data_IF_093039322747
#
_entry.id   IF_093039322747
#
_cell.length_a   1.000
_cell.length_b   1.000
_cell.length_c   1.000
_cell.angle_alpha   90.00
_cell.angle_beta   90.00
_cell.angle_gamma   90.00
#
_symmetry.space_group_name_H-M   'P 1'
#
loop_
_entity.id
_entity.type
_entity.pdbx_description
1 polymer ?
#
# COMPACT_ATOMS: atom_id res chain seq x y z
N UNK A 1 -11.42 38.08 -14.79
CA UNK A 1 -11.15 37.29 -13.93
C UNK A 1 -9.81 36.50 -14.32
N UNK A 2 -8.37 36.63 -13.54
CA UNK A 2 -7.54 36.01 -14.29
C UNK A 2 -7.45 34.65 -14.30
N UNK A 3 -7.12 33.82 -15.34
CA UNK A 3 -6.79 32.77 -15.40
C UNK A 3 -5.48 32.87 -14.83
N UNK A 4 -5.09 31.94 -13.77
CA UNK A 4 -3.30 32.33 -13.79
C UNK A 4 -2.74 31.19 -14.50
N UNK A 5 -2.36 31.76 -15.48
CA UNK A 5 -1.38 31.33 -16.31
C UNK A 5 -0.06 30.56 -15.55
N UNK A 6 -0.63 29.06 -15.83
CA UNK A 6 0.27 27.71 -15.23
C UNK A 6 1.70 28.34 -16.15
N UNK A 7 2.80 28.48 -15.88
CA UNK A 7 3.86 28.51 -16.40
C UNK A 7 4.44 27.14 -17.24
N UNK A 8 5.18 27.45 -18.36
CA UNK A 8 5.69 26.65 -18.99
C UNK A 8 6.14 25.13 -18.28
N UNK A 9 5.22 23.84 -18.41
CA UNK A 9 5.90 22.32 -17.54
C UNK A 9 7.38 22.27 -18.16
N UNK A 10 7.99 22.72 -17.44
CA UNK A 10 9.19 22.12 -17.27
C UNK A 10 9.37 20.54 -17.11
N UNK A 11 10.22 20.18 -18.42
CA UNK A 11 10.46 18.67 -18.69
C UNK A 11 9.62 17.21 -17.41
N UNK A 12 8.96 17.06 -17.58
CA UNK A 12 7.94 15.55 -17.34
C UNK A 12 7.53 15.37 -15.49
N UNK A 13 7.19 16.45 -15.22
CA UNK A 13 6.31 15.96 -13.83
C UNK A 13 5.11 15.04 -14.67
N UNK A 14 4.82 13.81 -14.42
CA UNK A 14 3.38 13.21 -14.35
C UNK A 14 2.72 13.28 -13.65
N UNK A 15 1.22 13.45 -13.47
CA UNK A 15 0.84 13.59 -12.05
C UNK A 15 -0.10 12.25 -12.29
N UNK A 16 0.11 11.51 -11.04
CA UNK A 16 -0.69 10.19 -10.80
C UNK A 16 -1.52 10.39 -9.53
N UNK A 17 -2.24 9.24 -9.65
CA UNK A 17 -3.67 9.26 -8.81
C UNK A 17 -2.28 8.18 -7.57
N UNK A 18 -2.68 8.52 -5.98
CA UNK A 18 -2.36 7.63 -5.33
C UNK A 18 -2.02 6.17 -5.39
N UNK A 19 -3.06 5.51 -6.08
CA UNK A 19 -2.88 4.00 -6.00
C UNK A 19 -1.96 3.87 -7.32
N UNK A 20 -1.68 4.50 -8.47
CA UNK A 20 -0.27 4.09 -9.22
C UNK A 20 0.89 5.41 -9.00
N UNK A 21 0.86 5.95 -7.78
CA UNK A 21 2.12 6.02 -7.55
C UNK A 21 2.45 5.35 -6.25
N UNK A 22 1.91 4.77 -5.98
CA UNK A 22 2.31 3.26 -4.57
C UNK A 22 2.45 2.47 -5.62
N UNK A 23 2.40 2.01 -6.54
CA UNK A 23 2.70 1.05 -6.79
C UNK A 23 4.02 1.56 -8.22
N UNK A 24 3.77 2.62 -8.72
CA UNK A 24 5.49 3.08 -8.90
C UNK A 24 6.18 3.50 -8.13
N UNK A 25 6.77 3.80 -7.00
CA UNK A 25 7.21 3.82 -6.38
C UNK A 25 8.13 1.86 -5.63
N UNK A 26 6.69 1.32 -5.69
CA UNK A 26 7.36 -0.07 -4.96
C UNK A 26 8.35 -0.70 -5.75
N UNK A 27 9.35 -0.54 -5.88
CA UNK A 27 10.50 -1.03 -6.73
C UNK A 27 10.52 -2.84 -6.50
N UNK A 28 10.95 -2.73 -5.09
CA UNK A 28 10.78 -4.31 -5.27
C UNK A 28 9.34 -5.10 -4.90
N UNK A 29 8.37 -4.18 -4.99
CA UNK A 29 7.09 -5.05 -4.97
C UNK A 29 7.31 -5.53 -6.69
N UNK A 30 7.29 -4.75 -7.53
CA UNK A 30 7.44 -4.78 -9.22
C UNK A 30 8.37 -5.69 -9.71
N UNK A 31 10.12 -5.99 -8.95
CA UNK A 31 10.64 -7.00 -9.43
C UNK A 31 10.33 -8.19 -8.85
N UNK A 32 9.85 -8.39 -7.25
CA UNK A 32 9.37 -10.02 -7.57
C UNK A 32 7.81 -9.95 -7.36
N UNK A 33 6.35 -9.58 -7.75
CA UNK A 33 5.62 -9.40 -7.58
C UNK A 33 5.19 -10.90 -7.89
N UNK A 34 5.88 -11.92 -8.93
CA UNK A 34 5.16 -13.28 -9.19
C UNK A 34 5.25 -14.00 -8.32
N UNK A 35 5.99 -13.66 -7.10
CA UNK A 35 6.51 -14.00 -5.66
C UNK A 35 5.23 -14.03 -4.96
N UNK A 36 5.63 -12.78 -4.75
CA UNK A 36 4.60 -12.01 -3.85
C UNK A 36 3.43 -12.46 -3.97
N UNK A 37 2.82 -12.43 -5.66
CA UNK A 37 1.30 -12.84 -5.33
C UNK A 37 1.18 -14.00 -5.37
N UNK A 38 2.00 -15.32 -5.66
CA UNK A 38 1.33 -16.48 -6.27
C UNK A 38 0.42 -17.21 -5.63
N UNK A 39 -0.20 -17.47 -6.47
CA UNK A 39 -1.52 -18.05 -5.76
C UNK A 39 -1.70 -18.94 -4.39
N UNK A 40 -0.20 -19.62 -4.61
CA UNK A 40 0.01 -20.97 -3.54
C UNK A 40 0.65 -20.62 -2.69
N UNK A 41 1.39 -19.02 -2.47
CA UNK A 41 2.43 -18.96 -1.60
C UNK A 41 2.17 -19.52 -0.36
N UNK A 42 0.98 -19.34 0.66
CA UNK A 42 0.49 -19.92 1.88
C UNK A 42 -0.04 -21.48 2.18
N UNK A 43 0.17 -22.14 0.93
CA UNK A 43 0.49 -23.38 0.54
C UNK A 43 1.36 -24.03 1.54
N UNK A 44 2.68 -23.42 1.39
CA UNK A 44 4.16 -23.95 1.41
C UNK A 44 4.60 -23.42 3.37
N UNK A 45 5.11 -24.92 3.26
CA UNK A 45 5.96 -23.90 5.19
C UNK A 45 7.14 -22.92 4.97
N UNK A 46 7.08 -22.60 6.30
CA UNK A 46 7.95 -20.87 6.34
C UNK A 46 9.07 -21.20 6.21
N UNK A 47 9.52 -22.51 6.04
CA UNK A 47 10.48 -22.91 5.47
C UNK A 47 10.68 -22.80 4.02
N UNK A 48 9.87 -23.42 3.17
CA UNK A 48 9.62 -23.00 2.08
C UNK A 48 9.78 -22.01 1.08
N UNK A 49 8.90 -21.21 1.98
CA UNK A 49 8.69 -19.66 1.81
C UNK A 49 10.62 -18.53 1.24
N UNK A 50 10.70 -19.15 2.56
CA UNK A 50 12.08 -18.86 3.10
C UNK A 50 13.03 -19.15 2.10
N UNK A 51 13.34 -20.40 1.17
CA UNK A 51 14.01 -20.76 0.14
C UNK A 51 13.73 -19.98 -1.14
N UNK A 52 11.95 -20.16 -1.37
CA UNK A 52 11.89 -19.71 -2.62
C UNK A 52 12.01 -18.10 -3.00
N UNK A 53 12.16 -17.62 -1.80
CA UNK A 53 12.56 -16.02 -1.75
C UNK A 53 14.27 -15.75 -1.82
N UNK A 54 14.86 -17.06 -1.18
CA UNK A 54 16.66 -16.69 -1.58
C UNK A 54 16.81 -17.35 -2.68
N UNK A 55 16.13 -18.36 -3.60
CA UNK A 55 16.33 -18.81 -5.02
C UNK A 55 16.14 -17.44 -5.66
N UNK A 56 14.94 -16.56 -5.92
CA UNK A 56 14.42 -16.00 -6.55
C UNK A 56 15.43 -14.44 -5.79
N UNK A 57 15.69 -14.25 -5.45
CA UNK A 57 16.87 -13.09 -5.09
C UNK A 57 18.33 -13.59 -5.68
N UNK A 58 18.49 -14.61 -5.73
CA UNK A 58 20.10 -15.25 -5.90
C UNK A 58 19.83 -15.21 -7.71
N UNK A 59 18.64 -15.85 -8.26
CA UNK A 59 18.35 -15.17 -9.68
C UNK A 59 18.24 -14.03 -10.01
N UNK A 60 18.29 -13.18 -9.41
CA UNK A 60 17.72 -11.71 -9.91
C UNK A 60 19.18 -11.19 -10.27
N UNK A 61 19.14 -10.47 -11.97
CA UNK A 61 20.59 -9.39 -11.94
C UNK A 61 20.89 -8.80 -11.54
N UNK A 62 19.99 -8.06 -10.67
CA UNK A 62 20.37 -6.38 -10.02
C UNK A 62 21.51 -7.09 -8.55
N UNK A 63 20.94 -8.08 -7.92
CA UNK A 63 20.74 -8.53 -6.72
C UNK A 63 21.66 -9.87 -6.03
N UNK A 64 22.24 -10.46 -7.24
CA UNK A 64 23.32 -11.89 -7.22
C UNK A 64 24.19 -11.42 -6.01
N UNK A 65 25.13 -10.16 -6.27
CA UNK A 65 26.63 -10.38 -6.08
C UNK A 65 26.91 -9.49 -4.80
N UNK A 66 25.78 -8.31 -4.21
CA UNK A 66 26.41 -7.94 -2.93
C UNK A 66 25.49 -8.30 -1.95
N UNK A 67 26.02 -8.71 -1.00
CA UNK A 67 25.19 -9.62 0.51
C UNK A 67 24.19 -8.51 1.22
N UNK A 68 24.89 -7.44 1.50
CA UNK A 68 23.93 -6.95 2.25
C UNK A 68 22.76 -6.22 1.68
N UNK A 69 22.63 -5.65 0.22
CA UNK A 69 21.36 -5.42 -0.47
C UNK A 69 20.27 -7.03 -0.17
N UNK A 70 21.13 -7.86 -0.67
CA UNK A 70 20.27 -9.11 -0.50
C UNK A 70 19.06 -8.99 0.93
N UNK A 71 19.68 -8.59 1.88
CA UNK A 71 19.51 -8.65 3.04
C UNK A 71 17.93 -7.73 3.19
N UNK A 72 18.34 -6.52 2.85
CA UNK A 72 17.30 -5.71 2.74
C UNK A 72 16.47 -5.82 1.76
N UNK A 73 16.70 -6.45 0.48
CA UNK A 73 15.56 -7.27 -0.61
C UNK A 73 14.42 -7.93 0.29
N UNK A 74 15.40 -8.93 0.58
CA UNK A 74 14.42 -10.04 1.60
C UNK A 74 13.64 -9.46 2.88
N UNK A 75 14.16 -8.54 3.59
CA UNK A 75 13.56 -8.02 4.68
C UNK A 75 11.95 -7.55 3.96
N UNK A 76 12.52 -6.54 2.48
CA UNK A 76 11.10 -5.70 1.88
C UNK A 76 9.86 -6.96 1.50
N UNK A 77 10.68 -8.39 0.57
CA UNK A 77 9.79 -8.95 0.12
C UNK A 77 9.13 -9.82 1.04
N UNK A 78 9.70 -9.97 2.78
CA UNK A 78 8.99 -10.35 3.43
C UNK A 78 8.28 -9.78 4.46
N UNK A 79 7.94 -8.17 4.27
CA UNK A 79 7.09 -7.37 4.70
C UNK A 79 5.87 -7.26 3.50
N UNK A 80 6.02 -7.14 1.83
CA UNK A 80 4.90 -7.64 1.28
C UNK A 80 4.35 -9.10 1.11
N UNK A 81 5.14 -10.16 1.60
CA UNK A 81 4.45 -11.00 1.83
C UNK A 81 3.22 -11.70 3.43
N UNK A 82 3.99 -10.61 4.42
CA UNK A 82 2.82 -10.79 5.60
C UNK A 82 1.88 -9.41 5.54
N UNK A 83 1.81 -8.30 4.62
CA UNK A 83 0.97 -7.35 4.42
C UNK A 83 0.08 -8.23 3.59
N UNK A 84 0.44 -9.03 2.65
CA UNK A 84 -0.74 -9.59 1.98
C UNK A 84 -1.80 -11.03 2.94
N UNK A 85 -0.79 -11.50 3.67
CA UNK A 85 -1.09 -12.53 4.60
C UNK A 85 -2.70 -11.77 5.22
N UNK A 86 -1.97 -10.78 6.26
CA UNK A 86 -2.60 -10.16 7.00
C UNK A 86 -3.72 -9.31 6.42
N UNK A 87 -3.67 -8.82 4.97
CA UNK A 87 -4.64 -8.14 4.39
C UNK A 87 -5.86 -9.54 3.82
N UNK A 88 -5.31 -9.79 3.72
CA UNK A 88 -6.35 -11.44 2.76
C UNK A 88 -7.09 -11.94 3.98
N UNK A 89 -6.16 -12.20 5.11
CA UNK A 89 -7.18 -12.93 6.49
C UNK A 89 -8.05 -11.81 6.78
N UNK A 90 -7.97 -10.34 7.21
CA UNK A 90 -9.13 -9.54 7.54
C UNK A 90 -9.71 -8.89 6.71
N UNK A 91 -9.46 -8.45 5.68
CA UNK A 91 -10.06 -7.64 5.14
C UNK A 91 -10.44 -8.27 3.67
N UNK A 92 -10.31 -9.65 3.38
CA UNK A 92 -10.44 -9.99 1.97
C UNK A 92 -9.52 -9.86 1.28
N UNK A 93 -8.55 -9.31 1.34
CA UNK A 93 -7.69 -9.10 0.48
C UNK A 93 -8.08 -7.54 -0.54
N UNK A 94 -8.84 -7.00 -0.08
CA UNK A 94 -9.47 -5.69 -0.72
C UNK A 94 -9.71 -4.49 -0.36
N UNK A 95 -9.32 -3.11 -0.76
CA UNK A 95 -10.46 -1.82 -0.46
C UNK A 95 -11.57 -2.27 -0.28
N UNK A 96 -11.93 -1.98 1.29
CA UNK A 96 -13.36 -1.67 1.53
C UNK A 96 -14.31 -0.70 1.04
N UNK A 97 -13.58 0.92 0.81
CA UNK A 97 -14.29 1.54 0.25
C UNK A 97 -14.41 1.37 -1.46
N UNK A 98 -13.45 1.11 -2.45
CA UNK A 98 -14.16 0.88 -3.78
C UNK A 98 -14.00 -0.71 -4.31
N UNK A 99 -13.62 -1.59 -3.45
CA UNK A 99 -13.79 -2.83 -3.84
C UNK A 99 -12.75 -3.34 -5.09
N UNK A 100 -12.28 -2.31 -5.96
CA UNK A 100 -11.87 -2.58 -6.98
C UNK A 100 -9.99 -2.66 -7.06
N UNK A 101 -9.55 -2.22 -5.94
CA UNK A 101 -7.87 -3.01 -5.53
C UNK A 101 -7.78 -3.76 -4.71
N UNK A 102 -6.90 -4.72 -5.13
CA UNK A 102 -6.80 -5.74 -4.45
C UNK A 102 -5.58 -6.06 -3.80
N UNK A 103 -5.26 -7.50 -2.63
CA UNK A 103 -3.85 -7.81 -3.05
C UNK A 103 -3.32 -8.47 -3.86
N UNK A 104 -3.56 -8.41 -5.17
CA UNK A 104 -3.55 -9.62 -5.96
C UNK A 104 -3.40 -8.70 -7.40
N UNK A 105 -3.80 -7.40 -7.76
CA UNK A 105 -3.71 -6.18 -8.39
C UNK A 105 -2.61 -5.27 -8.26
N UNK A 106 -3.10 -4.88 -6.73
CA UNK A 106 -2.17 -3.61 -6.14
C UNK A 106 -1.87 -3.23 -4.69
N UNK A 107 -1.13 -4.19 -4.20
CA UNK A 107 -0.80 -4.68 -3.18
C UNK A 107 -0.07 -3.18 -2.01
N UNK A 108 0.84 -2.93 -2.54
CA UNK A 108 1.44 -1.50 -2.83
C UNK A 108 0.41 -0.25 -2.10
N UNK A 109 -0.55 -0.11 -3.23
CA UNK A 109 -1.62 0.68 -2.96
C UNK A 109 -2.65 0.21 -1.56
N UNK A 110 -2.97 -0.78 -0.91
CA UNK A 110 -3.66 -1.38 0.52
C UNK A 110 -2.85 -0.53 1.06
N UNK A 111 -4.01 0.43 2.15
CA UNK A 111 -3.37 0.68 3.50
C UNK A 111 -4.25 0.38 4.63
N UNK A 112 -3.65 0.55 6.12
CA UNK A 112 -4.31 0.22 7.35
C UNK A 112 -5.18 1.76 7.92
N UNK A 113 -6.61 2.17 7.57
CA UNK A 113 -7.08 3.39 7.90
C UNK A 113 -8.13 3.13 9.35
N UNK A 114 -7.24 4.11 10.51
CA UNK A 114 -8.09 3.84 11.71
C UNK A 114 -9.66 4.51 11.51
N UNK A 115 -10.76 3.51 11.86
CA UNK A 115 -11.94 4.00 11.70
C UNK A 115 -12.62 5.02 12.64
N UNK A 116 -11.86 5.23 13.63
CA UNK A 116 -11.92 6.38 15.26
C UNK A 116 -10.85 6.39 15.82
N UNK A 117 -10.29 7.36 15.14
CA UNK A 117 -8.93 7.72 15.44
C UNK A 117 -8.83 8.40 16.70
N UNK A 118 -10.06 8.93 16.99
CA UNK A 118 -9.91 9.86 18.11
C UNK A 118 -10.17 10.04 19.77
N UNK A 119 -10.16 8.46 19.25
CA UNK A 119 -10.44 7.34 20.58
C UNK A 119 -9.13 6.54 20.85
N UNK A 120 -7.80 7.09 19.95
CA UNK A 120 -6.69 6.12 20.02
C UNK A 120 -5.86 7.49 20.80
N UNK A 121 -5.18 6.78 21.77
CA UNK A 121 -4.03 7.74 22.39
C UNK A 121 -2.70 7.25 21.49
N UNK A 122 -2.06 5.52 20.61
CA UNK A 122 -1.15 5.69 19.60
C UNK A 122 -1.43 5.27 18.81
N UNK A 123 -1.41 5.28 17.72
CA UNK A 123 -2.13 5.13 16.43
C UNK A 123 -0.87 4.09 15.37
N UNK A 124 -1.12 2.69 15.04
CA UNK A 124 -0.20 1.97 14.35
C UNK A 124 -0.23 2.43 12.98
N UNK A 125 1.08 2.83 12.38
CA UNK A 125 0.87 2.67 10.65
C UNK A 125 1.67 1.34 10.42
N UNK A 126 1.26 1.15 9.06
CA UNK A 126 2.13 -0.50 8.69
C UNK A 126 3.74 -0.40 8.62
N UNK A 127 4.05 0.82 8.58
CA UNK A 127 5.66 0.90 9.04
C UNK A 127 5.76 0.10 10.50
N UNK A 128 5.50 0.58 11.62
CA UNK A 128 5.60 0.05 12.75
C UNK A 128 4.89 -1.09 13.10
N UNK A 129 4.29 -1.85 12.24
CA UNK A 129 3.75 -2.99 12.24
C UNK A 129 4.09 -4.04 11.49
N UNK A 130 5.11 -4.14 10.11
CA UNK A 130 6.02 -4.31 9.27
C UNK A 130 6.50 -5.00 9.98
N UNK A 131 7.29 -5.10 11.13
CA UNK A 131 8.59 -5.69 11.58
C UNK A 131 7.84 -6.70 12.50
N UNK A 132 6.57 -6.85 12.97
CA UNK A 132 6.32 -7.72 13.76
C UNK A 132 5.44 -9.07 13.47
N UNK A 133 5.56 -10.43 13.97
CA UNK A 133 5.15 -11.93 13.62
C UNK A 133 3.11 -11.43 12.96
N UNK A 134 3.29 -11.90 12.18
CA UNK A 134 1.67 -12.08 11.57
C UNK A 134 0.31 -12.22 12.91
N UNK A 135 0.50 -12.80 14.06
CA UNK A 135 -0.38 -12.50 14.75
C UNK A 135 -0.70 -11.62 15.89
N UNK A 136 0.80 -10.70 15.96
CA UNK A 136 0.93 -9.60 16.71
C UNK A 136 -0.03 -8.08 15.80
N UNK A 137 0.38 -8.41 14.55
CA UNK A 137 -0.33 -7.35 13.41
C UNK A 137 -1.89 -7.48 13.23
N UNK A 138 -2.37 -9.39 13.65
CA UNK A 138 -3.71 -8.82 13.31
C UNK A 138 -4.86 -8.31 14.96
N UNK A 139 -3.75 -8.66 16.29
CA UNK A 139 -4.26 -8.38 16.93
C UNK A 139 -4.01 -7.05 17.73
N UNK A 140 -3.41 -6.11 16.72
CA UNK A 140 -3.04 -4.61 17.04
C UNK A 140 -4.31 -3.96 16.16
N UNK A 141 -4.11 -4.98 14.44
CA UNK A 141 -5.11 -3.68 13.77
C UNK A 141 -6.85 -4.42 14.08
N UNK A 142 -7.25 -5.21 14.68
CA UNK A 142 -8.11 -5.74 15.64
C UNK A 142 -8.35 -4.40 16.16
N UNK A 143 -7.54 -4.50 17.58
CA UNK A 143 -7.72 -3.81 18.63
C UNK A 143 -8.06 -1.74 18.14
N UNK A 144 -6.97 -1.62 17.15
CA UNK A 144 -7.25 -0.19 16.62
C UNK A 144 -8.29 -0.07 15.69
N UNK A 145 -9.25 -0.97 15.42
CA UNK A 145 -10.57 -1.01 14.75
C UNK A 145 -10.31 -0.73 13.57
N UNK A 146 -9.11 -0.68 12.80
CA UNK A 146 -8.31 -0.62 11.14
C UNK A 146 -9.64 -1.23 10.28
N UNK A 147 -9.13 -0.76 9.41
CA UNK A 147 -10.13 -1.34 7.96
C UNK A 147 -8.69 -0.93 6.89
N UNK A 148 -8.99 -2.01 5.91
CA UNK A 148 -8.25 -1.78 4.48
C UNK A 148 -8.46 -0.77 3.56
N UNK A 149 -8.13 0.42 3.24
CA UNK A 149 -8.34 1.28 1.93
C UNK A 149 -7.10 1.45 1.41
N UNK A 150 -7.69 1.74 -0.29
CA UNK A 150 -6.65 2.18 -1.30
C UNK A 150 -6.05 3.42 -0.82
N UNK A 151 -4.93 3.94 -1.00
CA UNK A 151 -4.42 5.06 -1.19
C UNK A 151 -5.19 6.30 -1.92
N UNK A 152 -5.75 5.92 -3.14
CA UNK A 152 -6.96 6.80 -3.46
C UNK A 152 -8.14 6.95 -2.31
N UNK A 153 -8.85 5.69 -1.68
CA UNK A 153 -9.74 5.78 -0.81
C UNK A 153 -9.63 6.69 0.40
N UNK A 154 -8.37 6.28 0.52
CA UNK A 154 -7.16 6.98 2.39
C UNK A 154 -7.32 8.22 2.14
N UNK A 155 -6.81 8.68 0.84
CA UNK A 155 -7.13 10.24 0.47
C UNK A 155 -7.84 10.85 0.55
N UNK A 156 -9.34 10.56 -0.47
CA UNK A 156 -10.82 10.74 0.04
C UNK A 156 -11.33 10.93 1.34
N UNK A 157 -11.15 9.74 2.23
CA UNK A 157 -11.83 10.07 3.79
C UNK A 157 -11.53 10.76 4.36
N UNK A 158 -10.10 11.40 4.20
CA UNK A 158 -9.07 12.88 4.76
C UNK A 158 -9.57 14.16 4.39
N UNK A 159 -10.14 13.78 3.21
CA UNK A 159 -10.18 15.23 2.45
C UNK A 159 -11.65 15.64 2.76
N UNK A 160 -11.20 17.06 2.86
CA UNK A 160 -12.29 17.69 3.60
C UNK A 160 -12.90 18.35 1.92
N UNK A 161 -13.07 18.25 0.96
CA UNK A 161 -13.17 18.86 -0.17
C UNK A 161 -14.81 18.64 -0.43
N UNK A 162 -15.50 17.37 0.57
CA UNK A 162 -16.90 17.43 0.49
C UNK A 162 -17.44 18.41 0.86
N UNK A 163 -16.74 19.31 1.85
CA UNK A 163 -17.16 20.02 3.06
C UNK A 163 -17.44 21.29 1.92
N UNK A 164 -17.06 21.70 0.79
CA UNK A 164 -16.78 22.93 0.19
C UNK A 164 -17.63 22.40 -1.09
N UNK A 165 -17.50 21.32 -1.75
CA UNK A 165 -18.08 20.77 -3.25
C UNK A 165 -19.41 22.09 -3.38
N UNK A 166 -20.27 22.59 -2.56
CA UNK A 166 -21.75 23.25 -2.44
C UNK A 166 -20.84 24.65 -2.93
N UNK A 167 -19.47 24.64 -2.06
CA UNK A 167 -19.21 26.43 -2.55
C UNK A 167 -18.84 26.86 -3.88
N UNK A 168 -18.13 25.66 -4.00
CA UNK A 168 -17.51 25.39 -5.54
C UNK A 168 -18.28 25.33 -6.35
N UNK A 169 -19.25 24.46 -6.73
CA UNK A 169 -19.61 24.13 -7.41
C UNK A 169 -21.15 25.17 -7.72
N UNK A 170 -22.04 25.46 -6.49
CA UNK A 170 -23.04 26.88 -6.71
C UNK A 170 -22.71 28.04 -7.08
N UNK A 171 -21.10 28.55 -6.52
CA UNK A 171 -20.48 29.82 -7.36
C UNK A 171 -20.85 30.13 -8.72
N UNK A 172 -20.98 29.08 -9.79
CA UNK A 172 -21.19 28.94 -11.31
C UNK A 172 -22.33 29.80 -11.75
N UNK A 173 -23.30 30.60 -10.57
CA UNK A 173 -24.47 31.59 -10.95
C UNK A 173 -24.33 33.09 -10.43
N UNK A 174 -22.73 33.07 -9.90
CA UNK A 174 -22.59 34.59 -10.26
C UNK A 174 -21.89 35.33 -11.75
N UNK A 175 -22.54 36.09 -12.22
CA UNK A 175 -22.00 36.55 -13.56
C UNK A 175 -20.91 37.72 -13.45
#
# INVERSE_FOLDING_TARGET
MNLLLIGPLTDKVIPLCGNCHSIKKAKIFKEFEKIISSPNLFKLSAEQIENFIKEAINDHPNYSSIKEYKRNVKVQIKKYIRKRFVYEQLFNGRCIGCGKITAYNNLPALELHHRTPEILEVKSTWSDLSNMDCEEIFRKTLKENCVCLCANCHTLTRSKLHSYCKEIFDNTNRD
#
